data_IF_831719637087
#
_entry.id   IF_831719637087
#
_cell.length_a   1.000
_cell.length_b   1.000
_cell.length_c   1.000
_cell.angle_alpha   90.00
_cell.angle_beta   90.00
_cell.angle_gamma   90.00
#
_symmetry.space_group_name_H-M   'P 1'
#
loop_
_entity.id
_entity.type
_entity.pdbx_description
1 polymer ?
#
# COMPACT_ATOMS: atom_id res chain seq x y z
N UNK A 1 -22.51 -44.16 29.29
CA UNK A 1 -22.64 -44.50 27.85
C UNK A 1 -24.30 -44.95 27.41
N UNK A 2 -24.29 -43.84 26.70
CA UNK A 2 -25.53 -43.55 26.06
C UNK A 2 -26.38 -45.07 25.09
N UNK A 3 -27.40 -45.25 25.73
CA UNK A 3 -27.56 -46.73 25.25
C UNK A 3 -27.89 -46.76 23.56
N UNK A 4 -28.71 -45.50 23.27
CA UNK A 4 -28.67 -45.51 21.07
C UNK A 4 -27.66 -45.69 20.71
N UNK A 5 -26.61 -45.13 21.31
CA UNK A 5 -24.90 -45.32 20.99
C UNK A 5 -24.45 -46.51 20.50
N UNK A 6 -24.80 -47.51 21.75
CA UNK A 6 -24.20 -48.63 21.92
C UNK A 6 -25.24 -49.45 20.96
N UNK A 7 -26.31 -49.43 20.81
CA UNK A 7 -26.97 -49.74 19.88
C UNK A 7 -27.07 -49.43 18.84
N UNK A 8 -26.37 -48.55 18.23
CA UNK A 8 -26.03 -48.29 17.15
C UNK A 8 -24.63 -48.51 16.18
N UNK A 9 -23.78 -48.60 17.59
CA UNK A 9 -22.22 -49.10 17.00
C UNK A 9 -22.84 -50.92 16.53
N UNK A 10 -23.59 -51.31 17.50
CA UNK A 10 -23.53 -52.69 17.41
C UNK A 10 -24.34 -53.35 16.03
N UNK A 11 -25.47 -52.48 15.58
CA UNK A 11 -25.46 -52.47 14.65
C UNK A 11 -25.04 -52.37 13.26
N UNK A 12 -24.27 -51.46 13.40
CA UNK A 12 -23.40 -51.31 12.19
C UNK A 12 -22.53 -51.91 11.81
N UNK A 13 -21.34 -52.95 12.85
CA UNK A 13 -20.45 -53.89 12.75
C UNK A 13 -21.25 -55.18 13.23
N UNK A 14 -22.37 -55.59 12.73
CA UNK A 14 -23.25 -56.78 13.15
C UNK A 14 -22.95 -57.72 12.27
N UNK A 15 -22.31 -59.05 12.34
CA UNK A 15 -21.94 -59.86 11.01
C UNK A 15 -23.10 -60.76 10.48
N UNK A 16 -24.28 -60.82 10.80
CA UNK A 16 -25.45 -60.94 10.24
C UNK A 16 -26.21 -60.34 9.08
N UNK A 17 -26.57 -60.93 8.02
CA UNK A 17 -27.22 -60.40 6.69
C UNK A 17 -27.51 -59.01 6.57
N UNK A 18 -27.14 -59.07 5.35
CA UNK A 18 -26.76 -57.97 4.48
C UNK A 18 -25.75 -57.11 3.92
N UNK A 19 -24.70 -57.54 3.14
CA UNK A 19 -23.66 -57.20 3.42
C UNK A 19 -23.88 -55.73 2.59
N UNK A 20 -24.75 -55.68 1.43
CA UNK A 20 -25.42 -54.49 0.89
C UNK A 20 -25.89 -53.19 1.62
N UNK A 21 -26.54 -54.02 2.80
CA UNK A 21 -27.00 -52.38 3.95
C UNK A 21 -25.68 -51.79 4.32
N UNK A 22 -24.83 -52.53 4.95
CA UNK A 22 -23.23 -52.12 5.49
C UNK A 22 -22.44 -51.42 4.70
N UNK A 23 -22.52 -52.27 3.14
CA UNK A 23 -21.62 -51.67 1.86
C UNK A 23 -22.09 -49.94 1.74
N UNK A 24 -23.46 -49.91 1.61
CA UNK A 24 -24.44 -48.37 0.92
C UNK A 24 -24.26 -47.69 2.07
N UNK A 25 -24.42 -48.01 3.48
CA UNK A 25 -23.76 -47.53 4.90
C UNK A 25 -22.70 -46.91 4.88
N UNK A 26 -21.97 -47.73 4.57
CA UNK A 26 -20.05 -46.98 4.76
C UNK A 26 -19.82 -46.55 3.22
N UNK A 27 -20.27 -46.37 2.21
CA UNK A 27 -20.29 -45.72 0.70
C UNK A 27 -20.82 -44.40 1.14
N UNK A 28 -21.98 -44.33 1.78
CA UNK A 28 -22.53 -42.59 2.59
C UNK A 28 -21.55 -41.89 2.77
N UNK A 29 -21.19 -42.91 4.28
CA UNK A 29 -20.19 -42.20 5.51
C UNK A 29 -19.28 -41.78 4.62
N UNK A 30 -18.08 -42.96 3.76
CA UNK A 30 -17.15 -41.97 2.98
C UNK A 30 -17.38 -40.95 2.58
N UNK A 31 -18.51 -41.16 1.53
CA UNK A 31 -18.78 -40.07 0.71
C UNK A 31 -18.74 -38.37 1.61
N UNK A 32 -19.49 -38.84 3.00
CA UNK A 32 -20.06 -37.08 3.22
C UNK A 32 -18.25 -37.01 3.93
N UNK A 33 -17.38 -37.72 4.48
CA UNK A 33 -16.59 -37.62 4.95
C UNK A 33 -15.52 -37.14 4.10
N UNK A 34 -15.54 -37.66 2.53
CA UNK A 34 -14.76 -37.09 1.32
C UNK A 34 -15.16 -35.65 1.36
N UNK A 35 -16.40 -35.40 1.56
CA UNK A 35 -17.30 -34.22 1.17
C UNK A 35 -16.93 -33.04 1.88
N UNK A 36 -17.03 -33.30 3.13
CA UNK A 36 -16.41 -32.68 4.14
C UNK A 36 -15.32 -31.99 4.44
N UNK A 37 -14.15 -33.26 4.06
CA UNK A 37 -12.69 -32.72 4.13
C UNK A 37 -12.11 -32.11 2.57
N UNK A 38 -12.81 -32.04 1.77
CA UNK A 38 -12.66 -31.05 0.58
C UNK A 38 -13.35 -29.65 0.77
N UNK A 39 -14.66 -29.57 1.51
CA UNK A 39 -14.77 -28.02 1.73
C UNK A 39 -13.72 -27.75 2.95
N UNK A 40 -13.80 -28.40 4.08
CA UNK A 40 -12.26 -27.68 5.10
C UNK A 40 -11.20 -27.84 4.44
N UNK A 41 -10.61 -28.54 3.35
CA UNK A 41 -9.50 -28.54 2.83
C UNK A 41 -9.32 -26.90 1.78
N UNK A 42 -10.47 -26.72 1.39
CA UNK A 42 -10.71 -25.68 0.60
C UNK A 42 -11.12 -24.12 1.12
N UNK A 43 -11.87 -24.11 2.20
CA UNK A 43 -11.86 -23.13 2.81
C UNK A 43 -10.52 -22.85 3.87
N UNK A 44 -9.82 -23.93 4.19
CA UNK A 44 -8.03 -23.52 4.70
C UNK A 44 -7.31 -23.35 3.77
N UNK A 45 -6.89 -23.15 2.53
CA UNK A 45 -6.53 -22.67 1.54
C UNK A 45 -7.20 -21.70 1.42
N UNK A 46 -8.60 -21.03 0.94
CA UNK A 46 -8.43 -19.98 0.65
C UNK A 46 -8.13 -18.62 2.24
N UNK A 47 -8.34 -19.22 3.68
CA UNK A 47 -7.96 -18.18 4.68
C UNK A 47 -6.48 -18.27 5.04
N UNK A 48 -5.66 -19.15 4.57
CA UNK A 48 -4.63 -19.19 3.97
C UNK A 48 -3.56 -17.92 3.06
N UNK A 49 -4.46 -17.95 1.69
CA UNK A 49 -4.79 -16.90 1.14
C UNK A 49 -4.73 -15.70 1.19
N UNK A 50 -5.81 -15.29 2.22
CA UNK A 50 -6.35 -14.50 2.45
C UNK A 50 -5.39 -13.86 3.60
N UNK A 51 -5.30 -14.21 4.07
CA UNK A 51 -3.97 -14.16 5.49
C UNK A 51 -2.69 -13.91 4.44
N UNK A 52 -2.25 -14.64 3.99
CA UNK A 52 -0.98 -14.16 2.73
C UNK A 52 -0.83 -13.04 2.52
N UNK A 53 -2.62 -12.80 1.64
CA UNK A 53 -2.12 -11.33 0.83
C UNK A 53 -2.61 -10.28 2.54
N UNK A 54 -2.91 -10.63 3.33
CA UNK A 54 -3.18 -9.47 4.37
C UNK A 54 -1.71 -8.98 4.98
N UNK A 55 -0.86 -10.29 4.88
CA UNK A 55 0.69 -10.10 5.64
C UNK A 55 1.55 -8.83 4.28
N UNK A 56 1.11 -9.02 3.30
CA UNK A 56 1.77 -7.99 2.30
C UNK A 56 1.18 -6.02 2.36
N UNK A 57 -0.01 -6.38 3.31
CA UNK A 57 -0.50 -4.96 3.65
C UNK A 57 0.92 -4.60 4.81
N UNK A 58 1.50 -2.99 4.31
CA UNK A 58 2.42 -2.40 5.24
C UNK A 58 1.75 -1.24 5.80
N UNK A 59 2.88 -0.61 6.85
CA UNK A 59 2.22 0.64 7.38
C UNK A 59 2.42 1.56 6.38
N UNK A 60 3.20 1.72 5.10
CA UNK A 60 2.40 2.41 4.00
C UNK A 60 1.29 2.49 3.04
N UNK A 61 0.79 1.28 3.19
CA UNK A 61 -0.59 1.22 2.46
C UNK A 61 -1.90 1.58 3.00
N UNK A 62 -2.41 2.33 2.78
CA UNK A 62 -3.39 3.84 3.74
C UNK A 62 -4.49 2.24 3.77
N UNK A 63 -5.59 2.79 4.92
CA UNK A 63 -6.62 1.88 5.05
C UNK A 63 -7.65 2.05 3.61
N UNK A 64 -7.63 3.50 3.47
CA UNK A 64 -8.76 3.86 2.57
C UNK A 64 -7.73 4.89 1.26
N UNK A 65 -7.51 4.73 0.06
CA UNK A 65 -6.91 5.85 -0.88
C UNK A 65 -8.03 6.14 -1.85
N UNK A 66 -8.16 7.50 -2.31
CA UNK A 66 -9.04 8.18 -2.77
C UNK A 66 -7.96 8.71 -4.39
N UNK A 67 -8.00 8.39 -5.24
CA UNK A 67 -7.45 8.58 -6.46
C UNK A 67 -7.94 9.14 -7.71
N UNK A 68 -7.59 10.23 -8.10
CA UNK A 68 -8.32 10.65 -9.27
C UNK A 68 -8.71 9.76 -9.83
N UNK A 69 -10.08 9.70 -10.93
CA UNK A 69 -10.73 8.65 -11.86
C UNK A 69 -9.96 9.10 -13.13
N UNK A 70 -9.95 10.22 -13.30
CA UNK A 70 -9.03 10.73 -15.23
C UNK A 70 -7.67 11.52 -14.12
N UNK A 71 -6.68 11.81 -15.12
CA UNK A 71 -5.43 11.72 -15.06
C UNK A 71 -4.61 11.09 -13.66
N UNK A 72 -3.88 11.90 -13.79
CA UNK A 72 -3.06 11.88 -12.37
C UNK A 72 -3.02 12.64 -11.29
N UNK A 73 -3.24 13.72 -11.37
CA UNK A 73 -3.11 14.50 -10.14
C UNK A 73 -4.88 15.17 -10.13
N UNK A 74 -5.29 15.81 -8.57
CA UNK A 74 -6.83 16.57 -8.85
C UNK A 74 -6.16 17.71 -8.02
N UNK A 75 -6.81 18.71 -7.79
CA UNK A 75 -6.73 19.86 -6.28
C UNK A 75 -6.88 19.24 -5.51
N UNK A 76 -5.87 19.80 -4.62
CA UNK A 76 -5.93 19.34 -3.31
C UNK A 76 -6.92 19.92 -2.42
N UNK A 77 -7.42 21.14 -2.83
CA UNK A 77 -8.82 22.24 -2.14
C UNK A 77 -10.67 21.64 -2.73
N UNK A 78 -10.22 20.48 -3.16
CA UNK A 78 -11.36 19.96 -4.18
C UNK A 78 -12.20 19.98 -3.11
N UNK A 79 -13.85 20.43 -3.11
CA UNK A 79 -15.03 20.28 -2.04
C UNK A 79 -15.30 19.30 -1.55
N UNK A 80 -15.36 18.10 -2.60
CA UNK A 80 -15.54 16.74 -2.34
C UNK A 80 -14.45 16.21 -1.46
N UNK A 81 -13.46 15.79 -1.63
CA UNK A 81 -12.07 15.73 -0.95
C UNK A 81 -12.18 16.52 0.31
N UNK A 82 -12.83 17.56 0.84
CA UNK A 82 -12.69 18.39 1.95
C UNK A 82 -14.30 17.86 2.67
N UNK A 83 -15.02 17.43 1.76
CA UNK A 83 -16.15 16.24 2.27
C UNK A 83 -15.89 15.28 3.22
N UNK A 84 -15.16 14.51 2.51
CA UNK A 84 -14.84 13.01 2.90
C UNK A 84 -13.51 13.38 4.01
N UNK A 85 -12.73 14.26 3.92
CA UNK A 85 -11.86 14.71 5.45
C UNK A 85 -12.63 15.16 6.70
N UNK A 86 -13.86 15.46 6.05
CA UNK A 86 -14.48 15.93 7.58
C UNK A 86 -15.59 15.05 8.09
N UNK A 87 -15.62 13.81 7.88
CA UNK A 87 -16.40 12.30 8.00
C UNK A 87 -15.85 11.73 9.29
N UNK A 88 -17.05 11.63 10.16
CA UNK A 88 -16.64 11.31 11.65
C UNK A 88 -15.58 9.97 11.25
N UNK A 89 -15.71 9.01 11.15
CA UNK A 89 -15.44 7.88 11.05
C UNK A 89 -13.66 8.35 10.42
N UNK A 90 -13.43 9.18 9.74
CA UNK A 90 -11.82 9.43 9.73
C UNK A 90 -10.93 10.07 10.77
N UNK A 91 -10.26 9.04 11.28
CA UNK A 91 -9.17 9.74 12.31
C UNK A 91 -8.14 10.54 11.57
N UNK A 92 -7.28 10.33 10.56
CA UNK A 92 -6.52 11.05 9.89
C UNK A 92 -6.72 10.86 8.30
N UNK A 93 -6.33 12.08 7.62
CA UNK A 93 -6.33 12.02 6.06
C UNK A 93 -4.99 12.79 6.16
N UNK A 94 -4.19 12.64 4.87
CA UNK A 94 -2.98 12.68 4.45
C UNK A 94 -2.85 13.01 3.10
N UNK A 95 -2.38 13.88 2.29
CA UNK A 95 -2.31 14.42 1.05
C UNK A 95 -0.83 13.58 0.88
N UNK A 96 -1.16 13.68 -0.78
CA UNK A 96 0.40 12.76 -1.47
C UNK A 96 0.53 12.95 -2.77
N UNK A 97 1.97 13.55 -3.18
CA UNK A 97 2.11 13.90 -4.49
C UNK A 97 3.21 12.40 -4.84
N UNK A 98 2.94 11.78 -5.62
CA UNK A 98 3.47 10.57 -5.85
C UNK A 98 4.53 10.78 -7.95
N UNK A 99 5.38 10.75 -8.04
CA UNK A 99 5.68 10.83 -9.52
C UNK A 99 7.25 10.30 -9.67
N UNK A 100 7.78 9.73 -10.59
CA UNK A 100 9.14 8.92 -11.07
C UNK A 100 10.02 9.78 -11.05
N UNK A 101 10.92 10.22 -10.47
CA UNK A 101 12.48 10.95 -11.04
C UNK A 101 13.45 10.31 -10.66
N UNK A 102 14.79 10.73 -11.20
CA UNK A 102 16.19 10.31 -11.08
C UNK A 102 16.50 10.65 -9.52
N UNK A 103 17.33 9.93 -9.16
CA UNK A 103 17.92 10.06 -7.80
C UNK A 103 19.78 10.24 -8.26
N UNK A 104 20.26 10.89 -8.02
CA UNK A 104 21.72 10.77 -8.34
C UNK A 104 22.48 11.04 -6.70
N UNK A 105 23.26 9.85 -6.16
CA UNK A 105 24.51 10.18 -5.10
C UNK A 105 25.69 9.66 -5.54
N UNK A 106 26.59 10.70 -5.11
CA UNK A 106 27.70 10.04 -5.33
C UNK A 106 28.41 9.53 -6.95
N UNK A 107 27.68 9.98 -7.81
CA UNK A 107 27.70 9.56 -9.31
C UNK A 107 27.19 7.90 -9.69
N UNK A 108 26.44 7.46 -8.41
CA UNK A 108 25.33 6.48 -9.14
C UNK A 108 23.99 6.97 -9.03
N UNK A 109 23.38 7.27 -9.92
CA UNK A 109 22.08 6.85 -10.02
C UNK A 109 21.03 5.54 -10.53
N UNK A 110 19.80 5.85 -9.88
CA UNK A 110 18.70 4.98 -9.77
C UNK A 110 16.98 6.08 -10.23
N UNK A 111 16.33 5.32 -11.02
CA UNK A 111 14.56 5.77 -11.33
C UNK A 111 14.36 5.34 -9.68
N UNK A 112 13.35 6.48 -9.20
CA UNK A 112 12.74 6.47 -8.21
C UNK A 112 11.36 7.27 -8.00
N UNK A 113 10.57 6.66 -6.94
CA UNK A 113 9.09 7.02 -6.99
C UNK A 113 9.51 7.75 -5.60
N UNK A 114 9.26 9.16 -5.98
CA UNK A 114 9.55 10.52 -5.01
C UNK A 114 8.04 10.71 -4.15
N UNK A 115 7.31 10.46 -3.11
CA UNK A 115 6.35 10.59 -2.65
C UNK A 115 6.52 11.76 -1.63
N UNK A 116 5.86 12.42 -1.62
CA UNK A 116 6.12 13.86 -1.40
C UNK A 116 4.80 13.69 -0.24
N UNK A 117 4.78 14.01 1.07
CA UNK A 117 3.46 13.77 2.18
C UNK A 117 3.52 15.18 2.75
N UNK A 118 2.48 15.02 3.55
CA UNK A 118 2.40 15.86 4.69
C UNK A 118 2.38 16.22 5.67
N UNK A 119 2.20 16.29 6.90
CA UNK A 119 2.81 16.77 8.34
C UNK A 119 1.85 15.27 8.99
N UNK A 120 1.08 15.11 8.42
CA UNK A 120 -0.25 14.06 9.00
C UNK A 120 -0.04 12.47 8.49
N UNK A 121 1.28 12.51 7.54
CA UNK A 121 1.58 10.97 7.37
C UNK A 121 2.10 10.19 8.05
N UNK A 122 3.05 11.04 9.21
CA UNK A 122 3.65 10.13 10.31
C UNK A 122 2.40 9.36 11.11
N UNK A 123 1.59 10.30 11.34
CA UNK A 123 0.25 9.69 12.23
C UNK A 123 -0.47 8.52 11.63
N UNK A 124 -0.62 8.97 9.93
CA UNK A 124 -1.50 7.93 8.84
C UNK A 124 -0.69 6.76 8.59
N UNK A 125 0.55 6.44 8.92
CA UNK A 125 1.49 5.17 8.58
C UNK A 125 1.74 4.70 9.03
N UNK A 126 2.10 5.45 11.00
CA UNK A 126 2.80 5.07 11.88
C UNK A 126 4.12 4.83 11.12
N UNK A 127 4.82 5.16 10.07
CA UNK A 127 6.17 5.41 9.85
C UNK A 127 7.32 4.80 10.87
N UNK A 128 7.47 5.51 12.25
CA UNK A 128 8.12 4.84 13.24
C UNK A 128 8.37 3.64 13.05
N UNK A 129 7.20 2.51 13.06
CA UNK A 129 7.26 1.31 13.57
C UNK A 129 8.23 0.24 12.49
N UNK A 130 8.79 1.10 11.33
CA UNK A 130 10.01 0.20 9.99
C UNK A 130 10.59 1.56 9.85
N UNK A 131 11.02 2.39 10.94
CA UNK A 131 12.36 3.14 10.70
C UNK A 131 13.32 2.59 11.52
N UNK A 132 15.52 2.48 10.78
CA UNK A 132 15.82 2.26 10.99
C UNK A 132 17.25 3.22 10.62
N UNK A 133 18.04 3.63 11.81
CA UNK A 133 18.81 4.59 12.22
C UNK A 133 18.66 4.82 13.61
N UNK A 134 19.21 5.85 13.58
CA UNK A 134 19.73 6.70 15.27
C UNK A 134 18.98 8.02 15.19
N UNK A 135 18.18 8.15 13.88
CA UNK A 135 17.44 9.90 13.43
C UNK A 135 16.19 9.79 13.92
N UNK A 136 15.00 10.44 13.65
CA UNK A 136 14.10 10.91 13.59
C UNK A 136 12.96 10.89 12.00
N UNK A 137 12.05 10.80 11.97
CA UNK A 137 11.21 10.99 11.07
C UNK A 137 11.16 12.56 10.89
N UNK A 138 11.85 13.49 10.13
CA UNK A 138 11.83 14.25 9.64
C UNK A 138 12.01 14.62 8.69
N UNK A 139 11.13 15.18 7.92
CA UNK A 139 10.72 15.65 6.42
C UNK A 139 11.75 17.00 6.26
N UNK A 140 11.40 18.17 6.90
CA UNK A 140 11.78 19.26 7.07
C UNK A 140 12.06 20.36 8.40
N UNK A 141 13.28 21.10 8.51
CA UNK A 141 13.67 21.84 9.20
C UNK A 141 14.49 22.74 8.57
N UNK A 142 13.75 24.04 9.09
CA UNK A 142 14.00 25.72 8.45
C UNK A 142 14.19 25.82 7.20
N UNK A 143 14.99 25.77 6.34
CA UNK A 143 15.21 26.00 5.04
C UNK A 143 15.93 24.32 3.75
N UNK A 144 15.96 23.51 5.19
CA UNK A 144 16.32 21.93 4.45
C UNK A 144 15.73 21.19 4.42
N UNK A 145 15.54 20.44 3.51
CA UNK A 145 14.09 19.30 3.04
C UNK A 145 15.79 17.70 3.36
N UNK A 146 14.59 17.08 3.90
CA UNK A 146 15.07 15.95 3.96
C UNK A 146 14.50 14.85 3.56
N UNK A 147 15.25 13.54 3.10
CA UNK A 147 14.65 12.69 2.67
C UNK A 147 14.79 11.47 3.63
N UNK A 148 13.77 10.47 3.28
CA UNK A 148 13.57 8.99 3.95
C UNK A 148 13.82 7.96 2.84
N UNK A 149 14.51 7.37 2.65
CA UNK A 149 14.63 6.63 1.36
C UNK A 149 14.58 5.17 2.03
N UNK A 150 13.93 4.16 1.13
CA UNK A 150 14.25 2.97 1.39
C UNK A 150 15.46 1.92 1.80
N UNK A 151 15.59 1.03 2.75
CA UNK A 151 16.90 0.44 2.86
C UNK A 151 17.29 -0.09 1.87
N UNK A 152 16.90 -0.53 0.88
CA UNK A 152 17.29 -1.39 -0.67
C UNK A 152 17.45 -0.15 -1.45
N UNK A 153 17.35 1.22 -1.74
CA UNK A 153 17.22 1.90 -2.40
C UNK A 153 18.85 2.72 -1.74
N UNK A 154 18.73 2.57 -0.29
CA UNK A 154 19.84 3.22 0.05
C UNK A 154 21.30 2.44 -0.27
N UNK A 155 21.14 0.80 -0.09
CA UNK A 155 22.27 -0.16 -0.47
C UNK A 155 22.45 0.06 -1.92
N UNK A 156 21.78 0.20 -2.82
CA UNK A 156 21.74 0.14 -4.48
C UNK A 156 23.18 1.94 -4.61
N UNK A 157 22.55 2.94 -3.93
CA UNK A 157 23.53 4.06 -3.91
C UNK A 157 24.35 4.34 -3.60
N UNK A 158 24.92 3.21 -2.22
CA UNK A 158 26.06 3.05 -1.50
C UNK A 158 25.91 4.18 -0.15
N UNK A 159 24.76 4.24 -0.08
CA UNK A 159 24.14 5.24 1.26
C UNK A 159 24.01 4.47 2.80
N UNK A 160 24.21 4.82 3.77
CA UNK A 160 24.07 4.09 5.25
C UNK A 160 23.07 4.54 5.55
N UNK A 161 22.06 4.76 6.62
CA UNK A 161 21.08 5.47 6.87
C UNK A 161 21.18 7.03 7.44
N UNK A 162 22.88 7.08 7.60
CA UNK A 162 22.92 8.20 7.80
C UNK A 162 24.12 9.13 7.16
N UNK A 163 23.46 8.91 5.88
CA UNK A 163 24.36 9.49 4.48
C UNK A 163 25.12 10.84 4.47
N UNK A 164 26.58 10.96 4.24
CA UNK A 164 26.72 12.35 3.96
C UNK A 164 26.44 13.25 2.69
N UNK A 165 26.09 14.29 2.56
CA UNK A 165 26.40 14.92 1.35
C UNK A 165 24.71 15.03 0.84
N UNK A 166 24.73 15.23 -0.41
CA UNK A 166 23.29 15.65 -1.01
C UNK A 166 22.93 14.73 -1.96
N UNK A 167 21.51 13.82 -1.81
CA UNK A 167 20.90 13.38 -2.56
C UNK A 167 19.79 13.95 -3.67
N UNK A 168 20.47 14.05 -4.70
CA UNK A 168 20.30 14.94 -5.95
C UNK A 168 18.56 14.18 -6.53
N UNK A 169 17.87 14.98 -6.76
CA UNK A 169 16.99 14.50 -7.62
C UNK A 169 16.51 15.47 -8.54
N UNK A 170 15.95 14.61 -9.55
CA UNK A 170 16.02 15.22 -11.25
C UNK A 170 14.52 14.98 -11.43
N UNK A 171 13.40 15.79 -11.54
CA UNK A 171 12.39 15.53 -12.21
C UNK A 171 12.41 16.31 -13.50
N UNK A 172 11.94 15.56 -14.96
CA UNK A 172 11.52 16.30 -16.21
C UNK A 172 10.53 17.27 -15.86
N UNK A 173 10.96 18.63 -16.69
CA UNK A 173 9.83 19.76 -16.40
C UNK A 173 8.80 19.23 -17.46
N UNK A 174 7.46 19.67 -16.77
CA UNK A 174 6.47 19.24 -17.85
C UNK A 174 6.13 20.24 -18.68
N UNK A 175 6.59 21.20 -18.88
CA UNK A 175 6.32 22.41 -19.70
C UNK A 175 7.58 23.42 -20.27
N UNK A 176 7.75 23.28 -21.60
CA UNK A 176 9.20 23.83 -22.25
C UNK A 176 9.75 22.95 -23.34
N UNK A 177 10.25 23.58 -24.24
CA UNK A 177 11.03 22.41 -25.26
C UNK A 177 12.33 22.24 -24.62
N UNK A 178 12.69 20.73 -25.01
CA UNK A 178 13.93 20.70 -24.27
C UNK A 178 14.65 21.26 -25.15
N UNK A 179 15.40 22.14 -25.24
CA UNK A 179 17.07 22.97 -25.41
C UNK A 179 17.50 21.73 -25.38
N UNK A 180 18.50 21.13 -26.65
CA UNK A 180 19.05 20.30 -27.05
C UNK A 180 20.88 21.19 -26.91
N UNK A 181 20.89 22.56 -26.76
CA UNK A 181 22.29 22.77 -26.40
C UNK A 181 22.13 23.27 -24.96
N UNK A 182 21.23 23.20 -24.18
CA UNK A 182 21.49 22.69 -22.71
C UNK A 182 20.49 21.95 -22.14
N UNK A 183 20.51 20.35 -22.14
CA UNK A 183 19.57 19.47 -21.68
C UNK A 183 19.40 19.63 -20.22
N UNK A 184 20.18 20.23 -19.47
CA UNK A 184 19.90 20.52 -17.81
C UNK A 184 18.88 21.00 -17.99
N UNK A 185 18.53 21.97 -18.67
CA UNK A 185 17.01 23.01 -18.19
C UNK A 185 16.01 22.39 -18.35
N UNK A 186 15.84 21.03 -18.96
CA UNK A 186 14.96 20.15 -18.93
C UNK A 186 14.47 19.32 -17.83
N UNK A 187 14.88 19.84 -16.66
CA UNK A 187 14.86 19.31 -15.34
C UNK A 187 14.70 20.13 -14.32
N UNK A 188 13.60 19.68 -13.40
CA UNK A 188 13.55 20.71 -11.88
C UNK A 188 14.34 19.59 -10.97
N UNK A 189 15.17 20.43 -10.36
CA UNK A 189 16.69 20.03 -9.28
C UNK A 189 16.21 20.29 -8.17
N UNK A 190 16.38 19.45 -7.17
CA UNK A 190 16.22 19.65 -5.68
C UNK A 190 17.60 18.92 -5.14
N UNK A 191 17.53 19.16 -4.14
CA UNK A 191 18.66 18.24 -3.04
C UNK A 191 18.46 17.99 -2.00
N UNK A 192 18.58 17.10 -1.43
CA UNK A 192 18.24 16.41 0.05
C UNK A 192 18.81 15.84 0.80
N UNK A 193 18.91 15.95 2.24
CA UNK A 193 19.97 15.64 2.86
C UNK A 193 19.28 14.56 4.03
N UNK A 194 20.04 13.75 4.59
CA UNK A 194 19.73 12.65 5.53
C UNK A 194 18.80 12.80 7.11
N UNK A 195 17.68 12.19 7.35
CA UNK A 195 17.99 12.70 8.75
C UNK A 195 17.79 11.70 9.86
N UNK A 196 19.21 10.87 9.16
CA UNK A 196 19.55 9.56 10.18
C UNK A 196 18.52 8.35 9.46
N UNK A 197 17.88 8.34 9.36
CA UNK A 197 17.19 7.31 9.05
C UNK A 197 16.54 6.87 8.17
N UNK A 198 16.51 5.12 7.47
CA UNK A 198 16.05 5.11 6.29
C UNK A 198 14.81 4.11 6.68
N UNK A 199 13.79 3.90 5.45
CA UNK A 199 12.67 2.78 6.31
C UNK A 199 13.21 1.20 6.16
N UNK A 200 12.41 0.41 6.08
CA UNK A 200 12.24 -0.90 5.53
C UNK A 200 10.80 -1.80 6.09
N UNK A 201 10.25 -2.15 5.40
CA UNK A 201 8.65 -2.14 4.71
C UNK A 201 8.62 -3.69 4.41
N UNK A 202 9.93 -4.02 4.38
CA UNK A 202 10.05 -5.88 4.05
C UNK A 202 9.36 -6.28 2.58
N UNK A 203 8.77 -5.12 1.98
CA UNK A 203 8.75 -5.49 0.81
C UNK A 203 9.25 -4.49 -0.60
N UNK A 204 9.66 -5.34 -1.59
CA UNK A 204 10.74 -5.20 -2.46
C UNK A 204 10.87 -3.99 -3.04
N UNK A 205 9.52 -3.71 -3.52
CA UNK A 205 8.95 -2.27 -5.05
C UNK A 205 9.02 -1.38 -3.92
N UNK A 206 8.94 -1.07 -2.18
CA UNK A 206 8.76 0.09 -1.30
C UNK A 206 10.12 0.55 -0.88
N UNK A 207 10.75 -0.80 -0.52
CA UNK A 207 11.99 -1.02 -0.60
C UNK A 207 13.35 -0.36 -1.35
N UNK A 208 13.17 -0.90 -2.24
CA UNK A 208 14.04 -0.48 -3.85
C UNK A 208 14.13 0.43 -4.25
N UNK A 209 12.74 1.81 -4.54
CA UNK A 209 12.83 2.39 -5.08
C UNK A 209 11.96 3.72 -4.47
N UNK A 210 11.37 3.95 -3.61
CA UNK A 210 10.66 4.86 -2.94
C UNK A 210 11.74 6.09 -1.81
N UNK A 211 11.28 7.34 -2.37
CA UNK A 211 11.89 8.20 -1.53
C UNK A 211 10.55 9.18 -1.09
N UNK A 212 10.84 9.27 0.74
CA UNK A 212 9.76 10.40 0.79
C UNK A 212 10.33 11.36 1.31
N UNK A 213 9.57 12.23 0.87
CA UNK A 213 9.93 14.16 0.87
C UNK A 213 8.56 14.88 1.62
N UNK A 214 9.47 15.90 2.43
CA UNK A 214 8.05 17.05 2.31
C UNK A 214 6.79 17.15 0.78
N UNK A 215 6.10 17.20 1.31
CA UNK A 215 4.80 17.54 0.10
C UNK A 215 5.49 18.68 -0.82
N UNK A 216 5.24 19.87 -0.24
CA UNK A 216 6.13 21.17 -0.38
C UNK A 216 7.10 21.42 -1.77
N UNK A 217 8.13 20.33 -1.17
CA UNK A 217 9.37 19.78 -1.95
C UNK A 217 9.14 18.88 -3.46
N UNK A 218 7.89 18.09 -3.15
CA UNK A 218 7.80 17.35 -4.20
C UNK A 218 6.79 18.51 -4.82
N UNK A 219 6.00 18.94 -4.99
CA UNK A 219 4.77 20.12 -5.30
C UNK A 219 6.06 21.19 -6.42
N UNK A 220 6.83 21.02 -5.95
CA UNK A 220 7.91 21.94 -6.68
C UNK A 220 8.66 21.46 -7.58
N UNK A 221 9.28 20.14 -7.31
CA UNK A 221 10.34 19.46 -8.33
C UNK A 221 9.13 18.87 -9.50
N UNK A 222 7.64 18.68 -9.10
CA UNK A 222 6.63 17.99 -10.12
C UNK A 222 6.30 19.01 -10.98
N UNK A 223 6.30 20.48 -10.51
CA UNK A 223 5.16 21.50 -10.99
C UNK A 223 3.77 21.32 -10.72
N UNK A 224 3.60 20.93 -9.65
CA UNK A 224 2.37 20.52 -9.62
C UNK A 224 1.76 20.97 -7.96
N UNK A 225 2.04 22.39 -7.84
CA UNK A 225 1.52 23.44 -7.43
C UNK A 225 0.01 23.35 -6.53
N UNK A 226 -0.93 23.22 -5.43
CA UNK A 226 -1.71 22.68 -5.02
C UNK A 226 -2.78 21.56 -5.36
N UNK A 227 -1.69 21.11 -5.76
CA UNK A 227 -2.48 19.41 -6.52
C UNK A 227 -2.00 18.17 -5.37
N UNK A 228 -2.59 17.18 -5.28
CA UNK A 228 -2.20 15.53 -4.85
C UNK A 228 -2.68 14.86 -6.23
N UNK A 229 -1.79 13.76 -5.83
CA UNK A 229 -1.90 12.52 -6.18
C UNK A 229 -2.41 11.27 -6.05
N UNK A 230 -2.90 11.23 -4.52
CA UNK A 230 -3.73 10.82 -3.85
C UNK A 230 -3.87 11.53 -2.41
N UNK A 231 -4.85 11.43 -1.78
CA UNK A 231 -5.59 11.13 -0.33
C UNK A 231 -5.58 10.14 0.02
N UNK A 232 -4.91 10.00 1.30
CA UNK A 232 -4.38 8.73 1.81
C UNK A 232 -5.58 9.03 3.24
N UNK A 233 -6.19 8.14 3.81
CA UNK A 233 -7.03 7.99 4.70
C UNK A 233 -6.82 7.02 5.93
N UNK A 234 -7.17 7.19 7.15
CA UNK A 234 -7.04 6.11 8.40
C UNK A 234 -8.31 6.38 8.73
N UNK A 235 -8.98 5.24 9.08
CA UNK A 235 -9.97 5.19 9.54
C UNK A 235 -10.13 5.32 11.65
N UNK A 236 -11.01 5.58 11.61
CA UNK A 236 -11.15 5.43 13.69
C UNK A 236 -11.28 3.97 14.12
N UNK A 237 -10.87 3.61 14.78
CA UNK A 237 -10.77 1.71 15.59
C UNK A 237 -12.03 1.61 15.72
N UNK A 238 -12.87 0.60 15.11
CA UNK A 238 -13.80 -0.01 15.12
C UNK A 238 -14.83 0.50 13.87
N UNK A 239 -14.55 1.44 13.13
CA UNK A 239 -15.38 1.42 12.16
C UNK A 239 -15.36 0.34 10.89
N UNK A 240 -16.80 0.12 9.91
CA UNK A 240 -16.55 -0.70 9.23
C UNK A 240 -16.49 -0.12 7.85
N UNK A 241 -15.30 -1.02 7.17
CA UNK A 241 -14.59 -0.24 6.19
C UNK A 241 -15.17 -0.32 4.80
N UNK A 242 -16.02 -1.39 4.84
CA UNK A 242 -16.85 -1.55 3.44
C UNK A 242 -18.29 -0.30 3.48
N UNK A 243 -18.18 0.10 4.46
CA UNK A 243 -19.71 0.46 4.65
C UNK A 243 -19.28 2.26 4.62
N UNK A 244 -17.87 2.41 5.08
CA UNK A 244 -16.91 3.68 5.05
C UNK A 244 -16.66 4.13 3.72
N UNK A 245 -16.11 2.74 3.08
CA UNK A 245 -15.80 3.24 1.44
C UNK A 245 -16.74 3.48 0.37
N UNK A 246 -18.13 2.60 0.63
CA UNK A 246 -19.41 3.42 -0.28
C UNK A 246 -19.45 4.66 0.27
N UNK A 247 -19.74 4.88 1.69
CA UNK A 247 -20.13 6.05 1.68
C UNK A 247 -19.43 7.18 0.96
N UNK A 248 -18.04 7.29 0.94
CA UNK A 248 -16.89 8.13 0.78
C UNK A 248 -17.53 7.96 -0.77
N UNK A 249 -17.22 6.44 -1.78
CA UNK A 249 -17.48 7.03 -3.34
C UNK A 249 -18.75 7.64 -3.91
N UNK A 250 -20.15 7.11 -2.99
CA UNK A 250 -21.14 8.23 -3.12
C UNK A 250 -20.66 9.53 -3.15
N UNK A 251 -20.04 10.13 -2.07
CA UNK A 251 -19.46 11.33 -1.54
C UNK A 251 -18.85 12.29 -3.14
N UNK A 252 -18.00 11.49 -3.73
CA UNK A 252 -17.24 11.64 -4.77
C UNK A 252 -17.60 11.61 -6.02
N UNK A 253 -18.14 10.71 -6.30
CA UNK A 253 -19.13 9.78 -7.78
C UNK A 253 -18.04 9.45 -8.28
N UNK A 254 -18.27 9.62 -9.44
CA UNK A 254 -17.41 9.13 -10.95
C UNK A 254 -16.15 10.28 -10.73
N UNK A 255 -15.78 11.33 -10.14
CA UNK A 255 -14.76 12.17 -10.31
C UNK A 255 -13.22 11.13 -9.46
N UNK A 256 -13.27 10.41 -8.31
CA UNK A 256 -12.15 9.54 -7.67
C UNK A 256 -13.04 8.65 -7.36
N UNK A 257 -11.74 7.43 -7.56
CA UNK A 257 -11.96 6.39 -6.90
C UNK A 257 -11.63 6.22 -5.69
N UNK A 258 -12.05 5.68 -4.69
CA UNK A 258 -11.81 4.82 -3.36
C UNK A 258 -11.62 3.70 -3.22
N UNK A 259 -10.46 3.41 -3.04
CA UNK A 259 -9.52 2.19 -3.42
C UNK A 259 -9.25 1.65 -1.65
N UNK A 260 -9.87 0.73 -1.45
CA UNK A 260 -9.08 -0.46 -0.24
C UNK A 260 -7.72 -1.00 -0.36
N UNK A 261 -7.23 -1.27 0.40
CA UNK A 261 -5.70 -2.37 0.41
C UNK A 261 -5.38 -2.51 -0.58
N UNK A 262 -6.55 -3.80 -1.33
CA UNK A 262 -6.21 -5.09 -1.80
C UNK A 262 -6.51 -4.25 -3.41
N UNK A 263 -7.47 -3.18 -3.35
CA UNK A 263 -7.50 -2.44 -5.05
C UNK A 263 -6.20 -1.45 -5.07
N UNK A 264 -5.76 -0.79 -4.30
CA UNK A 264 -4.18 -0.25 -4.29
C UNK A 264 -3.01 -1.03 -4.74
N UNK A 265 -3.15 -2.44 -4.72
CA UNK A 265 -1.95 -3.16 -5.27
C UNK A 265 -2.60 -4.07 -5.95
N UNK A 266 -3.55 -3.74 -6.81
CA UNK A 266 -3.99 -4.71 -8.19
C UNK A 266 -4.28 -3.60 -9.18
N UNK A 267 -4.01 -2.25 -8.47
CA UNK A 267 -4.33 -1.00 -9.58
C UNK A 267 -2.79 -0.81 -9.87
N UNK A 268 -1.76 -1.28 -9.03
CA UNK A 268 -0.51 -1.08 -9.17
C UNK A 268 0.11 -2.23 -10.13
N UNK A 269 -0.79 -3.22 -9.99
CA UNK A 269 -0.09 -4.36 -11.11
C UNK A 269 -0.64 -3.84 -12.41
N UNK A 270 -1.53 -3.33 -13.05
CA UNK A 270 -2.60 -2.83 -13.43
C UNK A 270 -1.65 -1.52 -14.59
N UNK A 271 -1.24 -0.73 -13.80
CA UNK A 271 -0.18 0.09 -14.21
C UNK A 271 1.00 -0.50 -14.52
N UNK A 272 1.57 -1.16 -14.21
CA UNK A 272 2.68 -1.72 -14.44
C UNK A 272 2.84 -2.85 -16.04
N UNK A 273 1.42 -3.15 -16.07
CA UNK A 273 1.44 -3.89 -17.09
C UNK A 273 0.92 -2.94 -18.42
N UNK A 274 0.62 -1.50 -18.56
CA UNK A 274 0.23 -1.10 -19.51
C UNK A 274 1.74 -0.47 -20.18
N UNK A 275 2.95 0.17 -19.03
CA UNK A 275 4.26 0.19 -19.41
C UNK A 275 4.67 -0.68 -20.28
N UNK A 276 4.59 -1.87 -20.42
CA UNK A 276 5.29 -2.98 -21.40
C UNK A 276 4.59 -2.93 -23.14
#
# INVERSE_FOLDING_TARGET
MNFPFYIARRYLFSKKSTHAINIISCISAVGVAVATMALVVTLSVFNGFHDLVASFFTSFDPQIELVPAEGKTAPADDPLLQKVRKLPEVDVASECVKDQALAIYKGKQTMVWVMGVDDNFERMSRIDDILYGDGTFLLQAANLNFAVVGIRLAETLGMNANWDGNLMIYAPRKTGQLDLANPSDGFVVDSLISPGVVFMVKQGKYDRDHVIVPITMARTLFEQQGMLSSLQIRLKNGSDLNAVKEKMQNIVGDRYRVLDRYEQQADTFRIMKVEK
#
